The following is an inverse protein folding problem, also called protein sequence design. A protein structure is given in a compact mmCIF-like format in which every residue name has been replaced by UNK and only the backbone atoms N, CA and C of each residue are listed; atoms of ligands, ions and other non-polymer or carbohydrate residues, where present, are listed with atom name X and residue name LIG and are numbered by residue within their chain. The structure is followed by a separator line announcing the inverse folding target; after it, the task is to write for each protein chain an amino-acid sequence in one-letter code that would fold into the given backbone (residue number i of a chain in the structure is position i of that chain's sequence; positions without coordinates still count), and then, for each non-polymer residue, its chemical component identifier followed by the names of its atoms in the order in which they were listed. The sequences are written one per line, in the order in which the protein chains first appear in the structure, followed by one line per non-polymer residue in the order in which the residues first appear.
data_IF_144349190094
#
_entry.id   IF_144349190094
#
_cell.length_a   1.000
_cell.length_b   1.000
_cell.length_c   1.000
_cell.angle_alpha   90.00
_cell.angle_beta   90.00
_cell.angle_gamma   90.00
#
_symmetry.space_group_name_H-M   'P 1'
#
loop_
_entity.id
_entity.type
_entity.pdbx_description
1 polymer ?
#
# COMPACT_ATOMS: atom_id res chain seq x y z
N UNK A 1 -0.31 -30.01 58.21
CA UNK A 1 -1.24 -30.44 57.17
C UNK A 1 -1.16 -29.81 56.20
N UNK A 2 -0.75 -30.23 54.89
CA UNK A 2 -0.93 -29.54 53.31
C UNK A 2 -1.38 -30.56 52.81
N UNK A 3 -2.75 -30.78 52.41
CA UNK A 3 -3.13 -32.05 51.31
C UNK A 3 -2.65 -31.55 50.07
N UNK A 4 -2.20 -32.09 49.55
CA UNK A 4 -2.08 -31.94 48.10
C UNK A 4 -3.28 -31.87 47.12
N UNK A 5 -3.72 -31.10 46.62
CA UNK A 5 -4.74 -31.17 45.58
C UNK A 5 -4.39 -32.39 44.51
N UNK A 6 -4.40 -33.49 44.39
CA UNK A 6 -4.81 -34.39 43.46
C UNK A 6 -6.36 -33.85 42.75
N UNK A 7 -5.48 -33.01 41.21
CA UNK A 7 -6.58 -32.92 40.06
C UNK A 7 -6.11 -34.12 39.30
N UNK A 8 -7.81 -34.80 39.55
CA UNK A 8 -7.46 -35.97 37.94
C UNK A 8 -7.86 -35.83 36.87
N UNK A 9 -6.71 -36.62 35.95
CA UNK A 9 -6.99 -36.94 34.86
C UNK A 9 -7.86 -35.92 33.64
N UNK A 10 -9.02 -36.41 34.32
CA UNK A 10 -10.30 -35.87 33.24
C UNK A 10 -10.55 -34.50 33.38
N UNK A 11 -9.74 -34.04 34.60
CA UNK A 11 -9.99 -32.34 34.77
C UNK A 11 -9.45 -31.72 34.13
N UNK A 12 -7.94 -32.17 34.14
CA UNK A 12 -6.45 -31.91 33.45
C UNK A 12 -7.22 -31.90 31.67
N UNK A 13 -7.76 -32.76 31.56
CA UNK A 13 -7.92 -32.88 29.94
C UNK A 13 -9.00 -31.91 29.71
N UNK A 14 -10.05 -31.86 30.75
CA UNK A 14 -11.58 -31.08 30.61
C UNK A 14 -10.36 -29.25 30.52
N UNK A 15 -9.81 -29.23 31.13
CA UNK A 15 -8.95 -27.54 31.07
C UNK A 15 -8.13 -27.36 30.31
N UNK A 16 -7.39 -28.65 29.42
CA UNK A 16 -6.84 -28.38 28.51
C UNK A 16 -7.43 -28.20 26.98
N UNK A 17 -8.81 -29.27 27.19
CA UNK A 17 -10.32 -28.67 25.88
C UNK A 17 -10.58 -27.04 26.29
N UNK A 18 -10.92 -26.61 27.45
CA UNK A 18 -11.16 -25.30 27.11
C UNK A 18 -10.13 -24.43 27.17
N UNK A 19 -8.65 -24.88 27.27
CA UNK A 19 -7.45 -23.85 26.80
C UNK A 19 -6.72 -24.14 25.37
N UNK A 20 -8.07 -24.96 24.48
CA UNK A 20 -7.95 -24.98 22.85
C UNK A 20 -9.17 -23.97 22.80
N UNK A 21 -8.30 -22.76 22.84
CA UNK A 21 -9.19 -21.71 22.55
C UNK A 21 -9.42 -21.88 21.21
N UNK A 22 -11.02 -21.36 21.04
CA UNK A 22 -11.41 -21.11 19.93
C UNK A 22 -10.66 -21.26 18.50
N UNK A 23 -11.17 -22.14 17.46
CA UNK A 23 -9.94 -22.01 16.40
C UNK A 23 -9.14 -21.09 15.50
N UNK A 24 -7.98 -21.29 16.28
CA UNK A 24 -7.36 -20.89 14.78
C UNK A 24 -8.35 -20.96 13.71
N UNK A 25 -9.69 -20.64 13.17
CA UNK A 25 -9.38 -20.64 11.46
C UNK A 25 -7.91 -20.25 11.09
N UNK A 26 -7.72 -21.63 10.18
CA UNK A 26 -6.69 -21.11 9.20
C UNK A 26 -6.69 -20.39 8.21
N UNK A 27 -6.84 -18.94 8.54
CA UNK A 27 -6.69 -18.01 7.92
C UNK A 27 -4.67 -18.41 7.00
N UNK A 28 -4.90 -18.13 5.77
CA UNK A 28 -3.96 -18.29 4.76
C UNK A 28 -2.93 -17.80 5.58
N UNK A 29 -1.32 -17.99 4.69
CA UNK A 29 -0.74 -17.58 5.06
C UNK A 29 -0.78 -15.89 5.01
N UNK A 30 0.23 -15.46 5.43
CA UNK A 30 0.23 -13.54 5.49
C UNK A 30 0.63 -13.38 4.02
N UNK A 31 0.31 -12.57 3.03
CA UNK A 31 0.38 -12.25 2.27
C UNK A 31 0.80 -10.50 1.87
N UNK A 32 2.05 -10.51 1.11
CA UNK A 32 2.70 -8.85 0.45
C UNK A 32 2.91 -8.80 -0.70
N UNK A 33 2.75 -7.89 -1.08
CA UNK A 33 2.61 -7.68 -2.64
C UNK A 33 3.81 -5.87 -2.47
N UNK A 34 4.75 -6.35 -3.21
CA UNK A 34 5.49 -5.53 -4.06
C UNK A 34 5.64 -5.26 -5.45
N UNK A 35 4.59 -3.84 -5.42
CA UNK A 35 4.15 -3.54 -6.84
C UNK A 35 5.20 -2.28 -7.19
N UNK A 36 6.56 -2.52 -8.71
CA UNK A 36 7.26 -1.96 -8.78
C UNK A 36 7.52 -1.16 -9.94
N UNK A 37 6.38 -0.69 -10.44
CA UNK A 37 6.11 0.14 -11.57
C UNK A 37 7.69 0.95 -11.11
N UNK A 38 8.07 1.88 -10.78
CA UNK A 38 9.14 3.06 -10.59
C UNK A 38 10.21 2.47 -10.90
N UNK A 39 10.48 1.18 -11.15
CA UNK A 39 11.64 0.00 -11.64
C UNK A 39 12.00 0.60 -13.19
N UNK A 40 10.66 1.09 -13.84
CA UNK A 40 11.41 1.23 -15.18
C UNK A 40 12.20 2.34 -15.76
N UNK A 41 12.00 3.66 -14.33
CA UNK A 41 12.52 4.69 -14.34
C UNK A 41 13.95 5.03 -13.46
N UNK A 42 13.52 3.80 -12.39
CA UNK A 42 14.71 4.00 -11.41
C UNK A 42 14.59 2.93 -10.51
N UNK A 43 15.85 1.93 -11.48
CA UNK A 43 16.06 0.69 -10.63
C UNK A 43 16.36 0.41 -9.16
N UNK A 44 16.04 -0.25 -8.59
CA UNK A 44 16.81 -0.52 -6.90
C UNK A 44 16.69 -1.82 -6.76
N UNK A 45 17.29 -2.67 -7.49
CA UNK A 45 17.52 -4.19 -6.59
C UNK A 45 17.58 -4.83 -5.34
N UNK A 46 18.27 -3.10 -4.61
CA UNK A 46 19.22 -3.46 -2.98
C UNK A 46 17.45 -2.84 -2.56
N UNK A 47 16.68 -2.43 -2.49
CA UNK A 47 15.62 -2.02 -2.18
C UNK A 47 14.86 -3.31 -2.09
N UNK A 48 14.51 -3.79 -3.15
CA UNK A 48 13.46 -5.20 -3.10
C UNK A 48 14.06 -6.16 -1.99
N UNK A 49 15.47 -6.26 -2.69
CA UNK A 49 15.60 -7.54 -1.56
C UNK A 49 15.75 -7.54 -0.17
N UNK A 50 15.90 -5.72 0.42
CA UNK A 50 15.82 -5.66 2.24
C UNK A 50 14.26 -5.97 2.13
N UNK A 51 13.58 -4.82 1.19
CA UNK A 51 11.74 -5.13 1.49
C UNK A 51 11.29 -6.08 1.49
N UNK A 52 11.59 -7.60 0.79
CA UNK A 52 11.54 -8.59 0.56
C UNK A 52 12.20 -9.33 1.80
N UNK A 53 13.43 -9.45 2.21
CA UNK A 53 13.42 -9.99 3.48
C UNK A 53 12.84 -9.39 4.61
N UNK A 54 12.19 -7.97 4.88
CA UNK A 54 11.72 -7.70 6.17
C UNK A 54 10.19 -7.93 6.13
N UNK A 55 9.47 -8.24 4.97
CA UNK A 55 8.42 -8.85 4.54
C UNK A 55 8.57 -10.53 4.90
N UNK A 56 9.47 -11.30 4.22
CA UNK A 56 9.39 -12.23 4.51
C UNK A 56 9.70 -12.95 6.51
N UNK A 57 10.90 -11.93 6.80
CA UNK A 57 11.30 -12.29 7.95
C UNK A 57 9.89 -11.84 9.14
N UNK A 58 8.74 -11.04 8.51
CA UNK A 58 7.52 -10.82 9.89
C UNK A 58 6.51 -12.06 9.36
N UNK A 59 6.88 -13.07 8.22
CA UNK A 59 5.90 -14.02 8.42
C UNK A 59 5.66 -13.98 7.14
N UNK A 60 5.15 -12.93 6.11
CA UNK A 60 4.64 -12.62 4.80
C UNK A 60 5.24 -13.80 3.41
N UNK A 61 4.65 -14.40 2.85
CA UNK A 61 4.58 -14.91 1.33
C UNK A 61 4.50 -13.54 0.62
N UNK A 62 5.83 -13.21 -0.18
CA UNK A 62 5.70 -12.07 -1.10
C UNK A 62 5.78 -12.21 -2.72
N UNK A 63 4.78 -11.44 -3.24
CA UNK A 63 4.62 -11.27 -4.50
C UNK A 63 5.13 -10.49 -4.89
N UNK A 64 6.66 -10.32 -5.91
CA UNK A 64 7.20 -8.81 -6.56
C UNK A 64 6.14 -9.26 -8.00
N UNK A 65 5.72 -7.57 -8.17
CA UNK A 65 5.70 -7.18 -9.60
C UNK A 65 6.23 -6.03 -10.27
N UNK A 66 7.18 -6.57 -11.17
CA UNK A 66 7.82 -5.80 -11.79
C UNK A 66 7.13 -4.94 -12.61
N UNK A 67 7.81 -3.77 -13.54
CA UNK A 67 7.26 -2.57 -13.42
C UNK A 67 6.43 -2.80 -14.89
N UNK A 68 6.59 -3.31 -15.64
CA UNK A 68 6.30 -4.21 -17.25
C UNK A 68 4.72 -4.41 -16.75
N UNK A 69 4.75 -5.12 -15.60
CA UNK A 69 3.55 -6.14 -15.17
C UNK A 69 2.12 -5.27 -14.72
N UNK A 70 2.67 -3.82 -14.24
CA UNK A 70 2.09 -3.03 -13.46
C UNK A 70 1.07 -2.57 -14.59
N UNK A 71 -0.05 -3.07 -15.10
CA UNK A 71 -0.92 -2.59 -16.16
C UNK A 71 -2.37 -2.12 -15.69
N UNK A 72 -3.17 -1.83 -16.22
CA UNK A 72 -4.61 -1.34 -15.96
C UNK A 72 -5.28 -2.63 -15.55
N UNK A 73 -5.38 -3.45 -16.07
CA UNK A 73 -5.58 -5.12 -15.86
C UNK A 73 -5.29 -5.31 -14.52
N UNK A 74 -3.81 -5.22 -14.21
CA UNK A 74 -3.29 -5.51 -12.72
C UNK A 74 -4.09 -5.15 -11.33
N UNK A 75 -4.36 -3.73 -11.42
CA UNK A 75 -4.70 -2.61 -10.86
C UNK A 75 -6.22 -3.44 -10.43
N UNK A 76 -6.80 -3.38 -11.79
CA UNK A 76 -8.16 -4.39 -11.32
C UNK A 76 -8.27 -5.22 -11.04
N UNK A 77 -7.44 -6.54 -10.88
CA UNK A 77 -7.71 -8.01 -10.15
C UNK A 77 -6.81 -7.34 -8.48
N UNK A 78 -6.07 -6.44 -8.29
CA UNK A 78 -5.17 -6.12 -7.12
C UNK A 78 -6.26 -6.48 -5.99
N UNK A 79 -7.73 -6.48 -5.80
CA UNK A 79 -8.42 -6.66 -4.56
C UNK A 79 -8.58 -8.04 -4.60
N UNK A 80 -8.38 -8.77 -5.40
CA UNK A 80 -8.74 -10.38 -5.39
C UNK A 80 -7.67 -11.33 -5.49
N UNK A 81 -6.15 -10.13 -4.74
CA UNK A 81 -5.40 -11.17 -4.30
C UNK A 81 -5.29 -11.31 -2.95
N UNK A 82 -5.87 -10.79 -2.30
CA UNK A 82 -5.94 -10.61 -0.50
C UNK A 82 -4.79 -10.16 0.06
N UNK A 83 -3.94 -9.14 -0.70
CA UNK A 83 -2.25 -9.01 0.11
C UNK A 83 -3.25 -8.24 1.79
N UNK A 84 -2.43 -8.77 2.47
CA UNK A 84 -2.45 -7.79 4.29
C UNK A 84 -1.47 -6.71 3.81
N UNK A 85 -0.47 -6.68 3.02
CA UNK A 85 0.31 -5.60 3.32
C UNK A 85 0.92 -5.04 1.31
N UNK A 86 0.65 -4.07 0.99
CA UNK A 86 0.70 -3.73 -0.66
C UNK A 86 1.93 -2.45 -0.67
N UNK A 87 2.87 -2.63 -0.95
CA UNK A 87 3.91 -1.40 -1.59
C UNK A 87 3.75 -1.32 -2.01
N UNK A 88 3.21 0.10 -2.93
CA UNK A 88 3.50 0.18 -4.29
C UNK A 88 4.84 1.32 -4.49
N UNK A 89 5.91 0.57 -4.97
CA UNK A 89 7.01 1.81 -5.39
C UNK A 89 6.82 2.30 -6.69
N UNK A 90 5.69 3.09 -7.22
CA UNK A 90 5.26 3.49 -8.36
C UNK A 90 5.45 5.07 -8.55
N UNK A 91 5.53 5.43 -9.84
CA UNK A 91 5.21 6.67 -10.03
C UNK A 91 3.96 7.37 -9.67
N UNK A 92 4.05 8.76 -9.16
CA UNK A 92 2.73 9.21 -9.11
C UNK A 92 2.70 10.78 -9.65
N UNK A 93 1.70 11.67 -9.72
CA UNK A 93 1.56 12.53 -10.33
C UNK A 93 -0.06 13.15 -9.84
N UNK A 94 0.08 14.52 -9.07
CA UNK A 94 -0.99 15.25 -8.71
C UNK A 94 -2.20 15.35 -9.84
N UNK A 95 -3.56 15.09 -10.36
CA UNK A 95 -4.29 15.52 -11.43
C UNK A 95 -5.26 16.82 -10.49
N UNK A 96 -5.07 17.93 -10.56
CA UNK A 96 -5.83 18.60 -10.58
C UNK A 96 -6.57 19.47 -11.72
N UNK A 97 -7.90 18.79 -11.71
CA UNK A 97 -8.46 19.41 -12.87
C UNK A 97 -10.35 19.79 -12.66
N UNK A 98 -10.93 19.76 -13.57
CA UNK A 98 -12.29 20.41 -13.63
C UNK A 98 -12.96 19.75 -14.22
N UNK A 99 -13.90 18.72 -14.18
CA UNK A 99 -14.93 18.09 -15.65
C UNK A 99 -16.00 18.82 -15.96
N UNK A 100 -16.65 18.55 -17.00
CA UNK A 100 -17.62 19.32 -17.85
C UNK A 100 -18.41 19.86 -17.26
N UNK A 101 -18.63 19.30 -15.78
CA UNK A 101 -19.91 20.05 -14.73
C UNK A 101 -19.16 20.90 -14.52
N UNK A 102 -18.19 21.30 -14.02
CA UNK A 102 -17.66 22.21 -13.23
C UNK A 102 -17.45 21.81 -11.91
N UNK A 103 -17.06 20.27 -11.66
CA UNK A 103 -16.39 19.85 -10.76
C UNK A 103 -15.04 19.90 -10.38
N UNK A 104 -14.52 20.13 -9.07
CA UNK A 104 -12.84 20.44 -9.51
C UNK A 104 -12.50 18.81 -8.80
N UNK A 105 -11.90 18.57 -9.11
CA UNK A 105 -10.70 17.26 -8.80
C UNK A 105 -9.15 17.22 -8.58
N UNK A 106 -9.50 17.14 -7.25
CA UNK A 106 -8.10 17.47 -6.46
C UNK A 106 -7.47 15.54 -6.06
N UNK A 107 -6.33 14.94 -6.86
CA UNK A 107 -6.38 13.81 -6.25
C UNK A 107 -4.80 13.31 -7.11
N UNK A 108 -4.39 11.96 -6.39
CA UNK A 108 -3.24 11.56 -6.49
C UNK A 108 -3.44 10.32 -7.32
N UNK A 109 -3.20 10.45 -8.99
CA UNK A 109 -3.49 9.33 -9.59
C UNK A 109 -1.89 8.23 -9.65
N UNK A 110 -1.99 7.08 -9.64
CA UNK A 110 -0.98 6.09 -9.81
C UNK A 110 -0.81 5.93 -11.08
N UNK A 111 0.68 5.62 -11.42
CA UNK A 111 0.75 5.12 -12.66
C UNK A 111 0.50 3.48 -13.35
N UNK A 112 0.59 3.32 -14.11
CA UNK A 112 0.70 2.18 -15.08
C UNK A 112 1.57 1.85 -15.88
N UNK A 113 2.16 0.92 -16.41
CA UNK A 113 3.22 0.68 -17.28
C UNK A 113 2.65 0.61 -18.81
N UNK A 114 1.23 0.39 -19.09
CA UNK A 114 0.29 0.48 -20.07
C UNK A 114 0.22 1.56 -20.46
N UNK A 115 0.72 1.67 -21.81
CA UNK A 115 0.86 2.80 -23.14
C UNK A 115 -0.96 2.77 -23.17
N UNK A 116 -0.91 4.15 -22.99
CA UNK A 116 -2.22 4.71 -23.23
C UNK A 116 -3.00 5.04 -24.70
N UNK A 117 -3.57 4.63 -24.63
CA UNK A 117 -4.78 4.61 -26.34
C UNK A 117 -6.01 4.95 -25.99
N UNK A 118 -6.81 5.80 -27.02
CA UNK A 118 -7.94 6.60 -27.17
C UNK A 118 -9.02 5.38 -27.69
N UNK A 119 -8.28 4.28 -27.88
CA UNK A 119 -9.33 3.43 -27.97
C UNK A 119 -10.04 2.59 -26.86
N UNK A 120 -9.43 2.60 -26.18
CA UNK A 120 -9.44 1.15 -24.79
C UNK A 120 -9.58 2.49 -23.58
N UNK A 121 -10.61 1.09 -22.98
CA UNK A 121 -11.23 1.81 -21.83
C UNK A 121 -11.64 3.06 -21.76
N UNK A 122 -12.57 3.35 -22.79
CA UNK A 122 -13.43 5.00 -23.19
C UNK A 122 -14.24 4.75 -22.42
N UNK A 123 -14.55 4.56 -21.79
CA UNK A 123 -15.95 4.47 -20.30
C UNK A 123 -15.00 4.89 -19.08
N UNK A 124 -14.22 4.31 -18.32
CA UNK A 124 -13.07 5.05 -17.32
C UNK A 124 -12.34 5.82 -18.03
N UNK A 125 -12.64 6.44 -19.29
CA UNK A 125 -11.75 7.60 -19.85
C UNK A 125 -12.18 8.67 -19.79
N UNK A 126 -13.76 8.67 -20.07
CA UNK A 126 -14.53 9.35 -20.16
C UNK A 126 -15.35 9.69 -18.76
N UNK A 127 -14.99 8.74 -17.89
CA UNK A 127 -15.45 9.05 -16.13
C UNK A 127 -14.16 10.10 -15.20
N UNK A 128 -13.32 9.76 -15.87
CA UNK A 128 -11.41 10.18 -15.45
C UNK A 128 -11.32 8.83 -14.37
N UNK A 129 -11.70 7.77 -14.53
CA UNK A 129 -11.41 7.01 -13.91
C UNK A 129 -9.41 6.64 -13.96
N UNK A 130 -9.57 6.28 -15.18
CA UNK A 130 -8.42 6.54 -16.08
C UNK A 130 -7.82 7.47 -16.87
N UNK A 131 -6.38 7.81 -16.33
CA UNK A 131 -6.05 9.56 -17.05
C UNK A 131 -4.99 9.34 -17.94
N UNK A 132 -4.00 10.49 -18.90
CA UNK A 132 -3.18 10.38 -19.02
C UNK A 132 -2.00 10.70 -18.30
N UNK A 133 -0.88 9.73 -18.30
CA UNK A 133 0.10 10.55 -17.51
C UNK A 133 1.51 10.22 -18.29
N UNK A 134 2.88 10.90 -17.87
CA UNK A 134 3.63 10.50 -18.56
C UNK A 134 5.07 10.90 -17.59
N UNK A 135 6.06 10.39 -18.11
CA UNK A 135 7.35 10.16 -17.16
C UNK A 135 7.92 11.50 -17.13
N UNK A 136 7.59 11.70 -18.03
CA UNK A 136 8.34 13.58 -18.18
C UNK A 136 7.81 13.86 -19.73
N UNK A 137 7.94 15.67 -19.84
CA UNK A 137 6.97 16.56 -20.37
C UNK A 137 7.42 16.11 -22.01
N UNK A 138 6.32 16.08 -22.57
CA UNK A 138 6.18 15.24 -24.16
C UNK A 138 6.77 13.86 -24.20
N UNK A 139 7.30 13.05 -23.38
CA UNK A 139 7.48 11.48 -23.09
C UNK A 139 5.83 11.14 -23.40
N UNK A 140 5.47 9.82 -24.08
CA UNK A 140 5.05 8.37 -24.46
C UNK A 140 4.27 9.12 -23.27
N UNK A 141 2.56 8.61 -23.71
CA UNK A 141 1.49 8.87 -22.63
C UNK A 141 1.29 7.10 -22.50
N UNK A 142 0.67 7.33 -20.54
CA UNK A 142 0.97 6.12 -20.10
C UNK A 142 -0.82 5.99 -19.55
N UNK A 143 -1.39 4.73 -19.20
CA UNK A 143 -2.66 5.21 -18.44
C UNK A 143 -1.92 5.23 -16.74
N UNK A 144 -2.98 6.46 -16.10
CA UNK A 144 -2.93 6.49 -15.06
C UNK A 144 -4.17 5.92 -13.93
N UNK A 145 -4.49 5.61 -13.41
CA UNK A 145 -5.22 5.41 -12.65
C UNK A 145 -5.71 5.91 -10.87
N UNK A 146 -7.01 6.91 -11.33
CA UNK A 146 -7.45 8.13 -10.15
C UNK A 146 -8.33 6.70 -9.21
N UNK A 147 -8.55 7.83 -8.41
CA UNK A 147 -9.95 7.16 -7.28
C UNK A 147 -10.41 6.56 -7.73
N UNK A 148 -11.56 7.10 -8.68
CA UNK A 148 -12.63 6.44 -8.96
C UNK A 148 -12.61 5.37 -9.88
N UNK A 149 -11.31 4.83 -10.57
CA UNK A 149 -11.48 4.02 -10.50
C UNK A 149 -10.97 2.62 -9.16
N UNK A 150 -10.19 3.40 -8.25
CA UNK A 150 -10.13 2.26 -7.03
C UNK A 150 -11.52 2.06 -6.64
N UNK A 151 -12.24 3.18 -6.49
CA UNK A 151 -13.84 2.84 -6.19
C UNK A 151 -14.58 1.73 -6.78
N UNK A 152 -13.80 2.00 -8.41
CA UNK A 152 -14.81 0.68 -9.60
C UNK A 152 -14.33 -0.68 -9.07
N UNK A 153 -13.30 -0.78 -9.03
CA UNK A 153 -12.35 -2.59 -8.97
C UNK A 153 -13.06 -3.18 -7.70
N UNK A 154 -13.90 -2.85 -7.00
CA UNK A 154 -14.69 -3.61 -6.22
C UNK A 154 -14.04 -3.59 -4.71
N UNK A 155 -14.58 -4.14 -3.55
CA UNK A 155 -13.97 -4.65 -2.44
C UNK A 155 -13.07 -5.57 -2.23
N UNK A 156 -12.18 -5.46 -1.64
CA UNK A 156 -10.80 -6.84 -1.43
C UNK A 156 -9.71 -5.87 -0.92
N UNK A 157 -9.59 -4.99 -0.51
CA UNK A 157 -8.75 -4.70 0.12
C UNK A 157 -8.65 -5.35 1.47
N UNK A 158 -9.47 -5.48 2.22
CA UNK A 158 -9.49 -6.34 3.68
C UNK A 158 -8.95 -6.22 4.79
N UNK A 159 -8.80 -4.92 5.31
CA UNK A 159 -7.60 -4.93 6.52
C UNK A 159 -5.95 -4.87 5.52
N UNK A 160 -5.71 -4.16 4.64
CA UNK A 160 -4.75 -3.99 3.69
C UNK A 160 -3.60 -2.90 5.00
N UNK A 161 -3.09 -3.17 4.99
CA UNK A 161 -2.01 -2.12 4.87
C UNK A 161 -1.45 -1.30 3.75
N UNK A 162 -1.93 -0.09 2.89
CA UNK A 162 -1.07 0.39 1.58
C UNK A 162 -0.08 1.41 2.31
N UNK A 163 0.91 0.98 1.48
CA UNK A 163 2.44 1.71 1.51
C UNK A 163 2.79 1.97 0.09
N UNK A 164 2.28 3.65 -0.37
CA UNK A 164 2.30 3.90 -1.52
C UNK A 164 3.78 4.88 -1.37
N UNK A 165 4.54 4.77 -2.08
CA UNK A 165 6.12 5.26 -1.94
C UNK A 165 6.34 6.14 -2.83
N UNK A 166 5.09 6.98 -4.00
CA UNK A 166 4.97 7.65 -4.64
C UNK A 166 5.51 9.35 -4.41
N UNK A 167 5.80 10.08 -5.24
CA UNK A 167 5.38 11.18 -4.82
C UNK A 167 3.71 11.84 -4.60
N UNK A 168 3.55 13.00 -3.30
CA UNK A 168 2.36 14.12 -3.22
C UNK A 168 1.41 12.41 -2.96
N UNK A 169 1.36 10.90 -2.70
CA UNK A 169 0.10 10.54 -2.34
C UNK A 169 -0.61 10.37 -1.49
N UNK A 170 -0.35 11.31 -0.19
CA UNK A 170 -1.09 12.48 0.66
C UNK A 170 -0.87 13.66 0.56
N UNK A 171 -0.77 14.06 -0.21
CA UNK A 171 -0.80 15.73 -0.75
C UNK A 171 -2.64 16.06 -0.89
N UNK A 172 -3.45 15.09 -1.03
CA UNK A 172 -5.37 15.13 -0.72
C UNK A 172 -5.36 13.77 -0.39
N UNK A 173 -6.15 13.73 0.17
CA UNK A 173 -6.97 12.73 1.06
C UNK A 173 -7.52 11.63 0.03
N UNK A 174 -8.06 12.02 -0.83
CA UNK A 174 -8.86 11.68 -2.56
C UNK A 174 -8.59 10.12 -2.29
N UNK A 175 -7.19 9.90 -2.98
CA UNK A 175 -6.66 8.12 -3.47
C UNK A 175 -6.68 7.47 -2.38
N UNK A 176 -5.99 8.00 -0.92
CA UNK A 176 -5.88 6.84 -0.16
C UNK A 176 -8.11 6.78 0.57
N UNK A 177 -8.50 7.92 0.37
CA UNK A 177 -9.97 7.58 0.60
C UNK A 177 -10.65 6.63 0.00
N UNK A 178 -9.87 6.31 -1.30
CA UNK A 178 -10.59 4.88 -1.81
C UNK A 178 -10.39 4.23 -1.58
N UNK A 179 -9.28 3.69 -1.41
CA UNK A 179 -8.48 2.56 -0.48
C UNK A 179 -8.85 2.01 0.31
N UNK A 180 -9.24 3.27 1.41
CA UNK A 180 -9.72 2.57 2.66
C UNK A 180 -11.25 2.53 2.47
N UNK A 181 -12.25 3.12 2.06
CA UNK A 181 -13.38 2.68 1.32
C UNK A 181 -13.48 1.52 0.48
N UNK A 182 -12.82 1.29 0.26
CA UNK A 182 -12.79 -0.81 -0.55
C UNK A 182 -12.04 -1.67 0.24
N UNK A 183 -11.63 -1.37 1.96
CA UNK A 183 -11.24 -2.04 2.74
C UNK A 183 -10.32 -1.70 3.97
N UNK A 184 -9.16 -0.81 2.86
CA UNK A 184 -7.68 -1.12 3.48
C UNK A 184 -7.85 -0.56 5.06
N UNK A 185 -6.81 -0.79 5.56
CA UNK A 185 -7.00 -0.25 7.45
C UNK A 185 -6.21 0.56 7.31
N UNK A 186 -5.07 1.62 6.51
CA UNK A 186 -4.32 2.44 6.48
C UNK A 186 -3.81 2.83 5.04
N UNK A 187 -3.17 3.65 4.54
CA UNK A 187 -2.57 4.35 3.78
C UNK A 187 -1.38 5.34 4.05
N UNK A 188 -0.39 4.94 4.15
CA UNK A 188 1.14 5.69 4.56
C UNK A 188 1.72 5.94 2.83
N UNK A 189 2.19 7.39 3.19
CA UNK A 189 2.53 8.06 1.95
C UNK A 189 3.24 9.42 2.33
N UNK A 190 3.69 10.04 1.27
CA UNK A 190 4.00 11.37 1.03
C UNK A 190 2.95 12.75 1.23
N UNK A 191 3.66 13.53 1.54
CA UNK A 191 2.52 15.11 1.86
C UNK A 191 3.04 15.66 0.83
N UNK A 192 3.75 15.78 -0.38
CA UNK A 192 4.54 16.91 -1.13
C UNK A 192 5.57 15.66 -2.16
N UNK A 193 6.49 16.57 -2.88
CA UNK A 193 7.44 15.51 -3.95
C UNK A 193 8.57 15.06 -2.90
N UNK A 194 8.98 13.74 -3.25
CA UNK A 194 9.94 13.01 -2.62
C UNK A 194 11.10 12.54 -3.62
N UNK A 195 12.35 12.42 -3.16
CA UNK A 195 13.15 11.41 -3.91
C UNK A 195 13.01 10.19 -4.41
N UNK A 196 13.34 9.34 -4.86
CA UNK A 196 13.43 8.13 -5.07
C UNK A 196 14.22 7.60 -4.02
N UNK A 197 15.61 7.86 -3.85
CA UNK A 197 16.72 7.38 -3.01
C UNK A 197 16.22 7.39 -1.37
N UNK A 198 15.35 8.73 -1.39
CA UNK A 198 14.64 8.98 0.07
C UNK A 198 13.58 7.89 0.46
N UNK A 199 12.89 7.86 -0.37
CA UNK A 199 11.07 6.79 -0.52
C UNK A 199 11.48 5.44 -0.05
N UNK A 200 12.86 5.05 -1.02
CA UNK A 200 12.97 3.74 -0.92
C UNK A 200 13.77 3.26 0.63
N UNK A 201 14.24 4.74 1.17
CA UNK A 201 15.32 4.62 2.45
C UNK A 201 14.23 4.85 3.53
N UNK A 202 13.31 5.41 3.24
CA UNK A 202 11.73 5.57 4.19
C UNK A 202 11.25 4.61 4.65
N UNK A 203 10.85 3.76 3.68
CA UNK A 203 9.96 2.81 3.15
C UNK A 203 10.95 1.66 3.79
N UNK A 204 12.03 1.60 3.58
CA UNK A 204 13.17 0.15 4.48
C UNK A 204 13.19 0.48 5.91
N UNK A 205 13.04 1.86 6.48
CA UNK A 205 13.05 1.89 7.88
C UNK A 205 11.40 1.57 8.60
N UNK A 206 10.20 2.44 7.61
CA UNK A 206 9.14 2.44 8.12
C UNK A 206 8.85 0.32 8.26
N UNK A 207 9.47 -0.46 7.23
CA UNK A 207 8.54 -1.80 7.35
C UNK A 207 9.67 -2.24 8.58
N UNK A 208 10.94 -1.89 8.85
CA UNK A 208 11.00 -2.46 10.30
C UNK A 208 10.10 -2.34 11.07
N UNK A 209 9.87 -0.96 11.50
CA UNK A 209 9.23 -0.51 13.09
C UNK A 209 7.38 -1.19 12.67
N UNK A 210 7.00 -1.07 11.47
CA UNK A 210 5.74 -1.57 10.68
C UNK A 210 5.29 -3.37 11.48
N UNK A 211 6.78 -4.28 10.92
CA UNK A 211 6.65 -5.52 10.50
C UNK A 211 7.12 -6.80 11.46
N UNK A 212 8.33 -5.64 12.00
CA UNK A 212 9.27 -6.21 12.75
C UNK A 212 9.25 -5.91 14.45
N UNK A 213 9.01 -4.75 14.33
CA UNK A 213 8.73 -4.18 15.82
C UNK A 213 6.94 -4.65 16.04
N UNK A 214 6.01 -4.41 15.37
CA UNK A 214 4.67 -4.39 15.39
C UNK A 214 3.94 -2.98 15.95
N UNK A 215 5.28 -2.18 15.32
CA UNK A 215 4.22 -0.31 16.18
C UNK A 215 3.22 -0.17 15.25
N UNK A 216 2.17 0.59 15.73
CA UNK A 216 0.64 0.95 14.97
C UNK A 216 1.17 1.64 14.04
N UNK A 217 0.59 1.81 12.75
CA UNK A 217 1.50 2.99 11.61
C UNK A 217 1.76 4.14 11.63
N UNK A 218 0.92 4.80 12.84
CA UNK A 218 1.17 6.29 13.43
C UNK A 218 2.62 6.23 13.91
N UNK A 219 2.35 5.61 14.81
CA UNK A 219 3.88 5.77 15.34
C UNK A 219 4.81 4.94 14.56
N UNK A 220 4.81 4.09 13.76
CA UNK A 220 6.01 3.43 13.05
C UNK A 220 6.45 4.63 12.14
N UNK A 221 5.51 5.20 11.23
CA UNK A 221 5.52 6.55 10.72
C UNK A 221 6.35 7.87 11.37
N UNK A 222 6.09 8.15 12.52
CA UNK A 222 6.66 8.85 13.81
C UNK A 222 8.18 8.57 14.25
N UNK A 223 8.49 7.44 13.91
CA UNK A 223 9.73 6.51 14.40
C UNK A 223 10.65 7.00 13.24
N UNK A 224 10.13 6.52 11.97
CA UNK A 224 10.68 6.77 10.54
C UNK A 224 11.21 8.28 10.48
N UNK A 225 10.14 9.08 10.97
CA UNK A 225 10.30 10.61 10.73
C UNK A 225 10.96 10.96 11.95
N UNK A 226 11.56 10.32 13.07
CA UNK A 226 12.09 10.53 13.85
C UNK A 226 14.11 10.22 13.17
N UNK A 227 14.02 9.10 12.70
CA UNK A 227 14.71 8.41 12.46
C UNK A 227 15.82 9.06 10.86
N UNK A 228 15.21 9.56 10.04
CA UNK A 228 15.35 9.84 8.85
C UNK A 228 14.98 11.60 8.47
N UNK A 229 14.12 11.79 8.97
CA UNK A 229 13.58 12.76 8.64
C UNK A 229 12.71 13.29 7.61
N UNK A 230 12.46 14.83 6.92
CA UNK A 230 11.64 15.04 5.86
C UNK A 230 12.84 14.79 4.51
N UNK A 231 12.07 14.64 3.44
CA UNK A 231 13.37 14.62 2.49
C UNK A 231 14.17 15.87 2.20
N UNK A 232 15.62 15.04 2.13
CA UNK A 232 16.15 16.66 2.28
C UNK A 232 16.38 18.03 1.09
N UNK A 233 15.22 17.47 -0.04
CA UNK A 233 15.69 18.31 -1.59
C UNK A 233 14.19 19.20 -1.12
N UNK A 234 13.12 18.51 -1.09
CA UNK A 234 11.97 18.83 -1.06
C UNK A 234 11.52 19.17 0.24
N UNK A 235 11.90 18.53 1.40
CA UNK A 235 11.36 19.07 2.53
C UNK A 235 10.13 17.93 3.15
N UNK A 236 9.40 17.30 2.28
CA UNK A 236 8.14 16.07 2.39
C UNK A 236 8.38 15.50 3.38
N UNK A 237 7.46 14.59 4.22
CA UNK A 237 6.98 14.51 5.26
C UNK A 237 6.15 13.03 4.95
N UNK A 238 6.98 11.64 5.42
CA UNK A 238 5.80 11.00 6.10
C UNK A 238 5.06 10.95 6.46
N UNK A 239 3.33 10.63 6.02
CA UNK A 239 2.21 10.08 7.17
C UNK A 239 0.96 9.10 6.72
N UNK A 240 0.59 9.23 7.48
CA UNK A 240 -0.50 7.86 7.63
C UNK A 240 -2.07 8.20 7.69
N UNK A 241 -2.85 7.61 6.75
CA UNK A 241 -4.14 8.30 6.65
C UNK A 241 -5.18 6.63 6.60
N UNK A 242 -6.03 6.59 7.82
CA UNK A 242 -6.55 7.78 8.36
C UNK A 242 -5.88 8.71 9.93
N UNK A 243 -5.43 9.73 9.45
CA UNK A 243 -5.47 10.52 11.27
C UNK A 243 -5.44 9.94 12.16
N UNK A 244 -4.64 9.06 13.11
CA UNK A 244 -5.38 9.12 14.53
C UNK A 244 -6.28 9.99 14.99
N UNK A 245 -7.24 9.59 16.05
CA UNK A 245 -8.37 10.02 16.51
C UNK A 245 -7.96 10.41 17.95
#
# INVERSE_FOLDING_TARGET
MIGALVLTLPVVALLLMLFRGNGDEDEGPLKAAIVDQLSITVPNPEFILDATSKLEQAGYVVDYYPGEEVTVSFYRQLPFFNYDVIVFRSHADRLQTVDDQGNAFDEVVLFTSEPYSEERYQSEQNDNDLVIVRYSEGGDPFFGVAAGFIDNVGNGFDGAQIIMMGCEGLLTDTTAKAFIDRGAKSYISWNETVTASHTDAATSVLLGHLLLEGLPPSVAVAETMAELGPDPLFGSELVAYPPET
#
